data_IF_506553023207
#
_entry.id   IF_506553023207
#
_cell.length_a   1.000
_cell.length_b   1.000
_cell.length_c   1.000
_cell.angle_alpha   90.00
_cell.angle_beta   90.00
_cell.angle_gamma   90.00
#
_symmetry.space_group_name_H-M   'P 1'
#
loop_
_entity.id
_entity.type
_entity.pdbx_description
1 polymer ?
#
# COMPACT_ATOMS: atom_id res chain seq x y z
N UNK A 1 -16.33 -7.63 13.40
CA UNK A 1 -14.84 -6.30 12.54
C UNK A 1 -15.28 -5.11 13.42
N UNK A 2 -14.31 -4.31 14.48
CA UNK A 2 -14.79 -3.18 14.83
C UNK A 2 -15.03 -2.04 13.69
N UNK A 3 -15.64 -1.01 14.08
CA UNK A 3 -15.60 0.16 13.37
C UNK A 3 -14.32 0.61 13.02
N UNK A 4 -13.34 0.78 13.86
CA UNK A 4 -11.85 1.18 14.07
C UNK A 4 -11.42 0.45 12.64
N UNK A 5 -11.28 -0.94 13.07
CA UNK A 5 -10.58 -1.94 11.79
C UNK A 5 -11.38 -1.51 10.32
N UNK A 6 -12.33 -1.38 9.92
CA UNK A 6 -13.35 -1.01 9.13
C UNK A 6 -12.51 0.65 8.54
N UNK A 7 -12.79 1.60 9.11
CA UNK A 7 -12.07 2.51 8.72
C UNK A 7 -10.35 2.65 8.48
N UNK A 8 -10.05 2.18 9.35
CA UNK A 8 -8.31 1.37 8.75
C UNK A 8 -7.99 0.91 7.69
N UNK A 9 -8.66 0.42 7.29
CA UNK A 9 -8.78 -0.58 6.33
C UNK A 9 -9.09 0.05 4.95
N UNK A 10 -10.37 0.93 5.03
CA UNK A 10 -10.68 1.84 4.01
C UNK A 10 -9.86 3.17 3.95
N UNK A 11 -8.68 3.76 4.85
CA UNK A 11 -8.09 4.67 4.94
C UNK A 11 -7.07 3.91 4.02
N UNK A 12 -6.33 2.62 4.11
CA UNK A 12 -5.31 1.91 3.45
C UNK A 12 -5.71 2.03 1.96
N UNK A 13 -7.19 1.54 1.86
CA UNK A 13 -7.45 1.54 0.18
C UNK A 13 -6.98 2.96 -0.59
N UNK A 14 -7.78 4.08 0.26
CA UNK A 14 -7.52 4.97 -0.46
C UNK A 14 -6.31 6.11 -0.28
N UNK A 15 -5.73 5.28 0.60
CA UNK A 15 -3.89 6.23 0.02
C UNK A 15 -3.49 5.37 -1.20
N UNK A 16 -3.65 4.02 -1.60
CA UNK A 16 -3.41 3.14 -2.50
C UNK A 16 -4.22 3.74 -3.96
N UNK A 17 -5.46 4.13 -3.79
CA UNK A 17 -5.59 4.60 -4.78
C UNK A 17 -5.52 6.15 -5.40
N UNK A 18 -4.79 7.08 -4.15
CA UNK A 18 -4.14 8.28 -4.18
C UNK A 18 -2.97 8.10 -4.81
N UNK A 19 -1.99 6.90 -4.35
CA UNK A 19 -1.19 6.27 -5.02
C UNK A 19 -1.27 6.22 -6.32
N UNK A 20 -1.72 5.14 -6.83
CA UNK A 20 -2.18 4.76 -8.43
C UNK A 20 -2.51 6.20 -9.35
N UNK A 21 -3.84 6.76 -8.52
CA UNK A 21 -3.39 8.58 -9.27
C UNK A 21 -2.51 8.93 -9.83
N UNK A 22 -1.18 8.95 -9.05
CA UNK A 22 -0.21 9.90 -9.13
C UNK A 22 0.74 9.36 -10.06
N UNK A 23 0.74 8.08 -10.04
CA UNK A 23 1.45 7.51 -10.72
C UNK A 23 0.83 7.30 -12.45
N UNK A 24 -0.43 6.92 -12.56
CA UNK A 24 -1.25 7.33 -13.98
C UNK A 24 -0.61 9.09 -14.57
N UNK A 25 -0.92 10.11 -13.54
CA UNK A 25 -0.52 11.55 -14.02
C UNK A 25 0.79 11.74 -14.38
N UNK A 26 1.97 10.81 -14.22
CA UNK A 26 2.87 10.73 -14.44
C UNK A 26 3.96 11.27 -13.16
N UNK A 27 3.32 11.59 -11.99
CA UNK A 27 4.09 12.33 -10.86
C UNK A 27 4.44 11.56 -9.99
N UNK A 28 4.82 10.21 -10.40
CA UNK A 28 5.20 9.16 -9.69
C UNK A 28 5.81 7.73 -10.90
N UNK A 29 7.03 7.89 -10.44
CA UNK A 29 7.90 6.18 -11.51
C UNK A 29 7.71 5.14 -10.82
N UNK A 30 6.90 4.07 -10.83
CA UNK A 30 7.25 2.82 -10.27
C UNK A 30 8.66 2.02 -10.57
N UNK A 31 9.71 1.89 -9.71
CA UNK A 31 10.69 1.16 -9.96
C UNK A 31 10.84 -0.56 -9.52
N UNK A 32 10.11 -0.83 -8.62
CA UNK A 32 9.73 -2.10 -8.18
C UNK A 32 8.75 -1.96 -7.06
N UNK A 33 8.48 -3.05 -6.84
CA UNK A 33 7.49 -4.00 -5.82
C UNK A 33 7.39 -5.35 -5.10
N UNK A 34 6.71 -5.35 -3.85
CA UNK A 34 6.92 -6.76 -3.87
C UNK A 34 5.24 -7.30 -3.17
N UNK A 35 4.85 -8.00 -3.48
CA UNK A 35 3.15 -8.31 -2.44
C UNK A 35 3.76 -9.81 -1.93
N UNK A 36 3.42 -10.11 -0.88
CA UNK A 36 3.68 -11.31 -0.28
C UNK A 36 2.37 -11.70 0.91
N UNK A 37 1.87 -12.91 0.90
CA UNK A 37 0.82 -13.44 1.33
C UNK A 37 1.87 -14.31 2.68
N UNK A 38 2.17 -14.57 3.83
CA UNK A 38 3.03 -15.21 4.68
C UNK A 38 1.74 -15.75 5.46
N UNK A 39 1.62 -17.29 5.80
CA UNK A 39 0.64 -18.25 6.19
C UNK A 39 1.84 -19.00 6.76
N UNK A 40 2.29 -18.84 8.55
CA UNK A 40 3.08 -19.45 9.09
C UNK A 40 2.53 -20.46 9.51
N UNK A 41 3.22 -21.24 10.11
CA UNK A 41 2.37 -22.72 10.39
C UNK A 41 1.50 -22.50 11.48
N UNK A 42 0.41 -23.24 11.78
CA UNK A 42 -1.03 -22.80 12.55
C UNK A 42 0.03 -23.17 13.79
N UNK A 43 0.21 -22.40 15.28
CA UNK A 43 0.79 -22.73 16.72
C UNK A 43 -0.24 -23.40 17.04
N UNK A 44 -0.13 -24.47 18.13
CA UNK A 44 -0.65 -25.60 19.06
C UNK A 44 -2.09 -25.18 19.20
N UNK A 45 -1.90 -23.75 19.59
CA UNK A 45 -3.08 -23.12 19.95
C UNK A 45 -4.59 -22.56 18.38
N UNK A 46 -4.49 -23.38 17.59
CA UNK A 46 -5.77 -22.96 16.60
C UNK A 46 -6.33 -22.08 15.79
N UNK A 47 -5.32 -20.79 15.82
CA UNK A 47 -4.93 -19.71 14.77
C UNK A 47 -4.18 -19.54 13.96
N UNK A 48 -4.92 -19.36 12.89
CA UNK A 48 -4.12 -19.64 11.85
C UNK A 48 -4.15 -17.86 11.03
N UNK A 49 -2.97 -17.33 11.38
CA UNK A 49 -2.55 -15.95 11.41
C UNK A 49 -2.10 -15.57 9.70
N UNK A 50 -2.79 -15.12 8.53
CA UNK A 50 -2.58 -14.59 7.25
C UNK A 50 -2.03 -13.41 7.39
N UNK A 51 -0.45 -13.08 7.28
CA UNK A 51 0.02 -11.44 6.90
C UNK A 51 -0.07 -11.34 5.45
N UNK A 52 -0.22 -9.80 5.44
CA UNK A 52 -0.31 -9.26 4.28
C UNK A 52 0.85 -8.39 4.29
N UNK A 53 1.42 -8.41 3.35
CA UNK A 53 3.00 -6.79 3.16
C UNK A 53 2.76 -6.89 2.17
N UNK A 54 3.06 -5.58 1.31
CA UNK A 54 3.41 -4.72 0.48
C UNK A 54 3.81 -3.51 0.58
N UNK A 55 5.42 -3.58 -0.43
CA UNK A 55 6.27 -2.72 -0.14
C UNK A 55 6.34 -2.07 -2.11
N UNK A 56 6.35 -0.96 -1.91
CA UNK A 56 6.34 0.25 -3.40
C UNK A 56 7.66 0.54 -3.09
N UNK A 57 8.79 0.59 -3.68
CA UNK A 57 10.15 1.55 -4.31
C UNK A 57 9.58 2.58 -5.66
N UNK A 58 9.43 3.83 -5.28
CA UNK A 58 8.87 4.97 -6.35
C UNK A 58 9.94 6.02 -6.08
N UNK A 59 10.07 7.10 -6.82
CA UNK A 59 10.05 8.38 -6.89
C UNK A 59 9.50 9.00 -7.62
N UNK A 60 9.10 10.33 -6.66
CA UNK A 60 8.71 11.33 -6.98
C UNK A 60 8.82 12.52 -8.28
N UNK A 61 8.67 12.84 -9.12
CA UNK A 61 8.68 13.65 -10.13
C UNK A 61 8.37 15.00 -9.66
N UNK A 62 9.51 15.69 -8.98
CA UNK A 62 8.85 17.56 -9.05
C UNK A 62 8.79 18.26 -9.81
N UNK A 63 7.34 18.26 -10.67
CA UNK A 63 6.99 19.19 -11.59
C UNK A 63 7.93 20.41 -10.96
N UNK A 64 8.74 21.23 -11.65
CA UNK A 64 9.00 22.41 -11.67
C UNK A 64 8.23 23.60 -12.13
N UNK A 65 7.44 24.22 -10.98
CA UNK A 65 6.51 25.22 -11.82
C UNK A 65 7.26 25.74 -11.80
N UNK A 66 7.67 26.48 -13.38
CA UNK A 66 8.37 27.88 -13.94
C UNK A 66 7.65 28.80 -13.33
N UNK A 67 8.72 29.74 -12.29
CA UNK A 67 7.88 31.05 -11.68
C UNK A 67 7.65 31.49 -12.57
N UNK A 68 6.27 32.38 -12.24
CA UNK A 68 5.61 33.44 -13.48
C UNK A 68 6.35 34.91 -13.16
#
# INVERSE_FOLDING_TARGET
MTKEVKAWLQETINKLESFKQKVEDGQVIVKDGDYSVTRPVPDREQATYDYISLSIDYVEIKTQTKGK
#
